data_IF_101308843320
#
_entry.id   IF_101308843320
#
_cell.length_a   1.000
_cell.length_b   1.000
_cell.length_c   1.000
_cell.angle_alpha   90.00
_cell.angle_beta   90.00
_cell.angle_gamma   90.00
#
_symmetry.space_group_name_H-M   'P 1'
#
loop_
_entity.id
_entity.type
_entity.pdbx_description
1 polymer ?
#
# COMPACT_ATOMS: atom_id res chain seq x y z
N UNK A 1 9.32 34.20 -19.72
CA UNK A 1 10.65 34.52 -19.88
C UNK A 1 11.71 33.84 -18.66
N UNK A 2 11.10 34.24 -17.31
CA UNK A 2 11.67 33.83 -16.27
C UNK A 2 11.64 32.15 -15.90
N UNK A 3 10.75 31.87 -16.35
CA UNK A 3 11.14 30.03 -16.39
C UNK A 3 12.31 29.73 -17.59
N UNK A 4 11.99 30.38 -18.61
CA UNK A 4 13.21 29.88 -19.68
C UNK A 4 14.23 29.95 -19.40
N UNK A 5 14.95 31.09 -18.51
CA UNK A 5 16.10 31.46 -18.37
C UNK A 5 16.63 30.48 -16.85
N UNK A 6 15.14 30.01 -16.27
CA UNK A 6 15.90 29.05 -14.99
C UNK A 6 16.44 28.20 -15.29
N UNK A 7 15.51 27.42 -16.40
CA UNK A 7 15.20 26.51 -17.61
C UNK A 7 17.23 26.74 -18.27
N UNK A 8 17.63 27.52 -18.89
CA UNK A 8 18.76 27.50 -19.62
C UNK A 8 19.99 27.72 -18.43
N UNK A 9 19.64 28.05 -17.59
CA UNK A 9 20.97 28.39 -16.13
C UNK A 9 20.66 26.62 -15.83
N UNK A 10 19.67 26.37 -15.52
CA UNK A 10 19.49 24.02 -14.67
C UNK A 10 20.76 23.93 -16.20
N UNK A 11 20.41 24.18 -17.32
CA UNK A 11 20.80 23.08 -18.31
C UNK A 11 22.69 23.51 -18.84
N UNK A 12 22.57 24.45 -18.15
CA UNK A 12 23.92 24.78 -18.46
C UNK A 12 24.98 24.05 -17.17
N UNK A 13 24.09 23.78 -16.34
CA UNK A 13 24.53 23.18 -14.93
C UNK A 13 24.52 21.88 -15.07
N UNK A 14 23.38 21.36 -15.79
CA UNK A 14 23.45 19.88 -16.14
C UNK A 14 24.17 19.33 -17.50
N UNK A 15 25.41 19.60 -17.61
CA UNK A 15 25.76 20.12 -19.11
C UNK A 15 26.12 18.47 -19.59
N UNK A 16 25.53 17.43 -19.23
CA UNK A 16 25.85 15.85 -20.15
C UNK A 16 24.39 15.31 -19.82
N UNK A 17 24.01 14.46 -21.04
CA UNK A 17 23.09 14.14 -21.11
C UNK A 17 22.92 12.97 -19.64
N UNK A 18 23.67 12.24 -18.94
CA UNK A 18 23.62 11.55 -18.23
C UNK A 18 23.19 12.23 -16.56
N UNK A 19 24.21 13.48 -16.38
CA UNK A 19 23.89 14.38 -15.01
C UNK A 19 22.07 14.92 -15.08
N UNK A 20 21.75 15.03 -16.33
CA UNK A 20 20.07 15.13 -16.33
C UNK A 20 19.41 14.18 -16.32
N UNK A 21 19.53 12.66 -16.59
CA UNK A 21 19.22 11.52 -16.11
C UNK A 21 19.16 11.53 -14.94
N UNK A 22 20.28 11.60 -13.94
CA UNK A 22 20.33 11.44 -12.53
C UNK A 22 19.22 12.71 -11.69
N UNK A 23 19.60 13.49 -12.32
CA UNK A 23 18.63 15.15 -11.65
C UNK A 23 17.30 13.99 -11.93
N UNK A 24 17.14 13.73 -12.94
CA UNK A 24 15.34 13.31 -13.36
C UNK A 24 14.97 12.51 -12.14
N UNK A 25 15.83 11.26 -12.25
CA UNK A 25 15.29 10.12 -11.16
C UNK A 25 15.51 10.46 -9.45
N UNK A 26 16.70 11.37 -9.29
CA UNK A 26 16.54 12.00 -7.71
C UNK A 26 15.52 12.66 -7.42
N UNK A 27 14.55 13.47 -8.38
CA UNK A 27 13.48 14.16 -8.59
C UNK A 27 12.80 13.43 -8.58
N UNK A 28 12.09 12.88 -9.28
CA UNK A 28 10.86 11.66 -9.04
C UNK A 28 11.37 11.07 -7.36
N UNK A 29 12.07 10.77 -7.10
CA UNK A 29 12.59 10.01 -5.80
C UNK A 29 11.97 10.93 -4.72
N UNK A 30 12.55 12.06 -4.86
CA UNK A 30 12.22 13.02 -3.93
C UNK A 30 10.41 13.51 -3.96
N UNK A 31 9.88 12.98 -4.80
CA UNK A 31 8.59 13.75 -4.98
C UNK A 31 7.62 12.06 -4.35
N UNK A 32 8.46 10.90 -4.30
CA UNK A 32 7.73 9.80 -3.40
C UNK A 32 7.48 10.00 -2.41
N UNK A 33 8.66 10.35 -1.86
CA UNK A 33 8.95 10.41 -0.96
C UNK A 33 8.10 11.69 0.00
N UNK A 34 7.97 12.86 -0.36
CA UNK A 34 7.38 13.42 -0.53
C UNK A 34 5.62 13.62 -0.40
N UNK A 35 5.48 12.89 -1.25
CA UNK A 35 4.10 12.22 -1.23
C UNK A 35 3.68 11.29 -0.28
N UNK A 36 4.58 10.72 0.98
CA UNK A 36 4.86 10.29 1.85
C UNK A 36 4.61 8.31 1.52
N UNK A 37 5.10 8.30 0.17
CA UNK A 37 5.52 6.80 0.47
C UNK A 37 6.84 6.50 0.44
N UNK A 38 7.17 5.18 1.11
CA UNK A 38 8.50 4.83 2.10
C UNK A 38 8.80 3.61 0.60
N UNK A 39 10.28 3.91 0.66
CA UNK A 39 10.95 2.88 -0.22
C UNK A 39 10.78 1.30 0.56
N UNK A 40 10.88 0.58 -0.51
CA UNK A 40 10.59 -1.41 0.31
C UNK A 40 9.56 -1.37 0.74
N UNK A 41 8.69 -0.53 0.60
CA UNK A 41 7.23 -0.88 0.82
C UNK A 41 5.97 -0.41 0.13
N UNK A 42 6.36 0.61 0.05
CA UNK A 42 4.89 1.59 -0.89
C UNK A 42 5.49 1.84 -2.46
N UNK A 43 6.65 1.83 -2.35
CA UNK A 43 7.39 1.88 -4.30
C UNK A 43 9.34 1.06 -3.88
N UNK A 44 9.37 0.58 -5.16
CA UNK A 44 11.05 0.21 -5.01
C UNK A 44 11.10 0.87 -6.42
N UNK A 45 12.74 1.26 -6.47
CA UNK A 45 13.63 1.88 -7.63
C UNK A 45 14.51 0.94 -8.19
N UNK A 46 14.33 0.84 -9.12
CA UNK A 46 14.83 -0.44 -9.89
C UNK A 46 16.20 0.27 -10.09
N UNK A 47 17.40 -0.15 -9.93
CA UNK A 47 18.58 0.38 -10.08
C UNK A 47 19.38 -1.06 -10.87
N UNK A 48 19.05 -0.80 -11.87
CA UNK A 48 19.40 -1.76 -12.88
C UNK A 48 21.11 -0.83 -13.54
N UNK A 49 22.32 -1.22 -13.37
CA UNK A 49 23.17 -0.59 -14.17
C UNK A 49 23.26 -0.97 -15.63
N UNK A 50 22.46 -0.24 -16.65
CA UNK A 50 22.48 -0.67 -18.19
C UNK A 50 20.90 -0.48 -18.49
N UNK A 51 20.92 -0.32 -19.95
CA UNK A 51 20.05 -0.22 -21.08
C UNK A 51 19.43 -1.39 -21.31
N UNK A 52 18.78 -2.19 -19.96
CA UNK A 52 17.85 -3.56 -19.82
C UNK A 52 16.53 -3.03 -20.09
N UNK A 53 16.13 -3.37 -21.99
CA UNK A 53 14.92 -2.79 -22.47
C UNK A 53 14.05 -3.32 -21.61
N UNK A 54 13.10 -2.87 -21.02
CA UNK A 54 11.89 -3.65 -20.35
C UNK A 54 11.75 -3.44 -18.53
N UNK A 55 12.60 -2.85 -18.07
CA UNK A 55 12.20 -2.61 -16.40
C UNK A 55 12.26 -0.89 -16.18
N UNK A 56 11.16 -0.26 -15.69
CA UNK A 56 10.59 0.86 -15.36
C UNK A 56 12.02 1.30 -14.23
N UNK A 57 11.95 2.44 -14.37
CA UNK A 57 12.79 3.42 -13.26
C UNK A 57 11.96 3.10 -11.60
N UNK A 58 10.85 3.13 -11.99
CA UNK A 58 10.00 3.30 -10.42
C UNK A 58 9.01 2.34 -10.21
N UNK A 59 8.33 1.23 -9.45
CA UNK A 59 7.26 0.52 -9.00
C UNK A 59 6.47 1.08 -7.48
N UNK A 60 5.40 1.24 -8.32
CA UNK A 60 4.46 1.98 -6.99
C UNK A 60 3.74 0.83 -6.78
N UNK A 61 3.63 0.57 -5.55
CA UNK A 61 2.77 -0.70 -5.22
C UNK A 61 1.31 -0.12 -4.40
N UNK A 62 0.44 0.13 -5.24
CA UNK A 62 -0.93 0.46 -4.97
C UNK A 62 -1.65 -0.65 -4.16
N UNK A 63 -3.02 0.24 -4.02
CA UNK A 63 -4.20 -1.05 -3.19
C UNK A 63 -4.20 -1.76 -3.98
N UNK A 64 -5.17 -3.08 -3.76
CA UNK A 64 -5.57 -4.54 -4.17
C UNK A 64 -4.56 -5.19 -5.07
N UNK A 65 -3.16 -4.61 -4.95
CA UNK A 65 -1.79 -5.31 -5.31
C UNK A 65 -1.70 -4.67 -6.56
N UNK A 66 -2.07 -3.91 -6.97
CA UNK A 66 -1.41 -2.93 -8.32
C UNK A 66 -0.79 -2.36 -8.21
N UNK A 67 0.36 -2.18 -9.45
CA UNK A 67 1.77 -1.71 -9.74
C UNK A 67 0.91 -0.55 -10.73
N UNK A 68 1.94 0.54 -10.23
CA UNK A 68 1.86 1.71 -11.25
C UNK A 68 3.42 1.51 -11.49
N UNK A 69 3.83 1.57 -12.83
CA UNK A 69 5.18 1.93 -13.22
C UNK A 69 5.31 2.84 -13.74
N UNK A 70 6.67 3.26 -13.70
CA UNK A 70 6.94 4.94 -13.92
C UNK A 70 8.27 4.86 -14.19
N UNK A 71 8.53 5.53 -15.32
CA UNK A 71 9.77 6.12 -16.56
C UNK A 71 9.94 7.41 -16.19
N UNK A 72 11.06 7.50 -16.11
CA UNK A 72 11.98 9.02 -16.23
C UNK A 72 12.69 9.42 -17.77
N UNK A 73 12.53 8.80 -18.69
CA UNK A 73 13.59 8.82 -19.71
C UNK A 73 12.90 9.60 -20.28
N UNK A 74 12.97 11.06 -20.61
CA UNK A 74 12.16 11.95 -21.06
C UNK A 74 13.76 12.62 -22.13
N UNK A 75 13.20 12.87 -23.51
CA UNK A 75 13.68 13.65 -24.43
C UNK A 75 14.21 15.15 -24.45
N UNK A 76 14.96 15.45 -23.88
CA UNK A 76 15.56 17.24 -23.86
C UNK A 76 15.91 17.65 -25.00
N UNK A 77 17.05 16.80 -26.02
CA UNK A 77 17.76 17.37 -26.87
C UNK A 77 17.36 18.33 -27.71
N UNK A 78 16.20 18.28 -28.38
CA UNK A 78 15.78 18.77 -29.23
C UNK A 78 15.14 20.45 -29.01
N UNK A 79 14.67 20.58 -27.44
CA UNK A 79 14.39 21.19 -26.90
C UNK A 79 15.36 22.52 -26.49
N UNK A 80 16.45 21.96 -26.27
CA UNK A 80 17.61 22.21 -25.62
C UNK A 80 18.75 23.43 -27.34
N UNK A 81 18.48 22.58 -28.23
CA UNK A 81 18.86 23.45 -29.25
C UNK A 81 17.63 24.00 -29.73
N UNK A 82 16.54 24.16 -30.11
CA UNK A 82 15.70 25.17 -29.95
C UNK A 82 15.59 25.98 -28.97
N UNK A 83 15.63 26.46 -27.50
CA UNK A 83 16.25 27.55 -26.89
C UNK A 83 17.49 28.02 -27.04
N UNK A 84 18.60 27.72 -28.10
CA UNK A 84 19.64 27.60 -28.11
C UNK A 84 19.90 28.49 -29.51
N UNK A 85 18.88 28.44 -29.88
CA UNK A 85 18.96 29.13 -31.10
C UNK A 85 18.31 30.55 -31.94
N UNK A 86 18.75 31.63 -31.92
CA UNK A 86 17.92 33.42 -32.11
C UNK A 86 17.11 33.23 -33.16
N UNK A 87 17.07 31.72 -34.16
CA UNK A 87 16.24 32.07 -35.97
C UNK A 87 15.40 31.54 -35.11
N UNK A 88 14.16 31.98 -35.77
CA UNK A 88 11.96 31.93 -35.39
C UNK A 88 11.96 30.54 -35.96
N UNK A 89 12.20 30.37 -36.79
CA UNK A 89 12.06 29.17 -38.06
C UNK A 89 12.38 27.80 -37.69
N UNK A 90 13.94 28.14 -37.12
CA UNK A 90 14.72 26.76 -36.78
C UNK A 90 13.87 26.78 -35.66
N UNK A 91 13.95 27.61 -34.51
CA UNK A 91 13.35 27.03 -33.12
C UNK A 91 11.89 26.43 -33.43
N UNK A 92 10.76 26.84 -34.31
CA UNK A 92 9.94 25.99 -34.58
C UNK A 92 9.88 24.67 -34.75
N UNK A 93 10.59 24.74 -35.93
CA UNK A 93 11.43 23.45 -36.43
C UNK A 93 11.34 22.09 -35.29
N UNK A 94 12.53 22.43 -34.36
CA UNK A 94 13.07 22.23 -33.42
C UNK A 94 12.15 21.82 -32.41
N UNK A 95 11.16 22.37 -32.09
CA UNK A 95 10.18 22.37 -31.16
C UNK A 95 9.35 21.33 -31.02
N UNK A 96 8.64 21.19 -33.24
CA UNK A 96 8.13 20.54 -33.03
C UNK A 96 8.63 18.79 -33.22
N UNK A 97 9.84 18.65 -33.57
CA UNK A 97 10.72 17.50 -33.15
C UNK A 97 11.00 17.18 -31.88
N UNK A 98 11.12 18.10 -31.39
CA UNK A 98 10.95 18.01 -29.69
C UNK A 98 9.47 17.05 -29.38
N UNK A 99 8.68 17.57 -29.80
CA UNK A 99 7.01 17.13 -29.38
C UNK A 99 7.13 15.47 -30.10
N UNK A 100 7.56 15.39 -31.10
CA UNK A 100 7.81 14.05 -32.29
C UNK A 100 8.57 13.00 -31.54
N UNK A 101 9.61 13.65 -30.85
CA UNK A 101 11.09 12.95 -30.55
C UNK A 101 10.12 12.55 -28.52
N UNK A 102 9.32 13.41 -28.12
CA UNK A 102 8.58 12.78 -26.95
C UNK A 102 7.05 11.51 -27.09
N UNK A 103 6.62 11.78 -28.48
CA UNK A 103 5.74 10.90 -29.06
C UNK A 103 6.30 9.58 -29.21
N UNK A 104 7.31 9.42 -29.50
CA UNK A 104 8.26 8.48 -29.89
C UNK A 104 8.96 7.77 -28.76
N UNK A 105 8.72 8.39 -27.90
CA UNK A 105 9.28 7.81 -26.15
C UNK A 105 8.13 6.93 -25.60
N UNK A 106 6.60 7.86 -25.96
CA UNK A 106 5.68 7.13 -25.44
C UNK A 106 5.22 6.09 -26.13
N UNK A 107 5.71 6.03 -27.51
CA UNK A 107 5.09 4.80 -28.18
C UNK A 107 6.13 3.61 -27.42
N UNK A 108 7.18 3.57 -27.64
CA UNK A 108 8.34 2.84 -27.05
C UNK A 108 7.47 2.52 -25.73
N UNK A 109 7.51 3.35 -24.73
CA UNK A 109 7.02 3.01 -23.29
C UNK A 109 5.80 1.74 -23.46
N UNK A 110 4.49 2.39 -24.45
CA UNK A 110 3.61 1.52 -24.65
C UNK A 110 3.61 0.51 -25.36
N UNK A 111 4.90 0.14 -25.68
CA UNK A 111 5.11 -1.43 -26.55
C UNK A 111 5.69 -1.96 -25.14
N UNK A 112 5.93 -1.76 -24.42
CA UNK A 112 7.02 -2.50 -23.29
C UNK A 112 6.42 -3.27 -22.37
N UNK A 113 4.60 -3.09 -22.39
CA UNK A 113 3.81 -4.09 -21.96
C UNK A 113 4.27 -4.56 -20.84
N UNK A 114 4.15 -3.84 -19.79
CA UNK A 114 3.69 -3.20 -18.33
C UNK A 114 2.24 -3.18 -17.74
N UNK A 115 1.85 -3.35 -18.98
CA UNK A 115 -0.15 -3.60 -18.71
C UNK A 115 -0.45 -4.53 -18.93
N UNK A 116 0.06 -5.65 -19.38
CA UNK A 116 -0.19 -7.11 -19.58
C UNK A 116 -0.19 -7.57 -18.30
N UNK A 117 1.09 -7.30 -16.90
CA UNK A 117 0.87 -8.32 -15.74
C UNK A 117 -0.30 -8.10 -14.91
N UNK A 118 -1.14 -8.90 -14.54
CA UNK A 118 -1.88 -9.17 -13.90
C UNK A 118 -2.06 -8.27 -12.65
N UNK A 119 -1.17 -7.31 -12.00
CA UNK A 119 -1.20 -6.70 -11.28
C UNK A 119 -1.13 -5.17 -11.63
N UNK A 120 -0.82 -5.10 -12.78
CA UNK A 120 -1.00 -3.76 -13.42
C UNK A 120 -2.22 -2.78 -13.49
N UNK A 121 -1.85 -1.14 -13.27
CA UNK A 121 -2.67 -0.20 -13.14
C UNK A 121 -3.43 0.39 -14.53
N UNK A 122 -3.28 -0.25 -15.84
CA UNK A 122 -3.36 -0.66 -17.14
C UNK A 122 -3.12 1.09 -17.85
N UNK A 123 -2.34 1.87 -17.04
CA UNK A 123 -1.43 2.76 -17.74
C UNK A 123 -0.18 2.58 -16.95
N UNK A 124 0.91 3.50 -17.92
CA UNK A 124 2.48 3.75 -17.39
C UNK A 124 2.80 5.37 -17.28
N UNK A 125 3.59 6.00 -16.36
CA UNK A 125 3.33 7.40 -15.94
C UNK A 125 5.13 7.43 -16.81
N UNK A 126 4.96 8.56 -17.79
CA UNK A 126 5.96 9.17 -18.03
C UNK A 126 6.60 10.34 -17.36
N UNK A 127 7.36 10.46 -16.56
CA UNK A 127 7.69 11.46 -16.08
C UNK A 127 8.78 12.09 -16.54
N UNK A 128 8.29 13.47 -16.49
CA UNK A 128 8.57 15.04 -17.61
C UNK A 128 8.90 15.58 -16.22
N UNK A 129 10.61 15.84 -15.81
CA UNK A 129 11.14 16.83 -14.94
C UNK A 129 10.85 17.85 -14.55
N UNK A 130 10.49 18.41 -15.84
CA UNK A 130 10.65 19.79 -16.17
C UNK A 130 9.51 20.22 -16.84
N UNK A 131 8.19 21.37 -16.21
CA UNK A 131 7.02 21.26 -16.57
C UNK A 131 7.07 22.97 -17.54
N UNK A 132 8.49 23.33 -18.08
CA UNK A 132 8.49 24.11 -18.94
C UNK A 132 8.97 23.63 -20.35
N UNK A 133 9.16 22.16 -20.25
CA UNK A 133 10.05 21.30 -21.68
C UNK A 133 8.37 20.52 -21.95
N UNK A 134 7.89 20.32 -20.95
CA UNK A 134 6.35 19.64 -21.86
C UNK A 134 5.24 20.85 -22.08
N UNK A 135 5.26 22.02 -21.26
CA UNK A 135 4.34 22.88 -22.04
C UNK A 135 4.83 23.23 -23.33
N UNK A 136 6.20 23.68 -24.00
CA UNK A 136 6.89 23.70 -24.83
C UNK A 136 6.59 23.28 -26.11
N UNK A 137 6.31 21.35 -25.61
CA UNK A 137 6.02 20.29 -26.42
C UNK A 137 4.66 20.47 -27.19
N UNK A 138 3.60 21.03 -25.78
CA UNK A 138 2.12 20.86 -26.00
C UNK A 138 1.89 22.13 -26.82
N UNK A 139 2.68 23.30 -27.02
CA UNK A 139 2.92 24.40 -27.88
C UNK A 139 2.98 23.94 -29.48
N UNK A 140 3.64 23.57 -29.42
CA UNK A 140 3.78 22.71 -30.67
C UNK A 140 2.87 21.67 -31.07
N UNK A 141 2.39 20.63 -30.52
CA UNK A 141 1.46 19.23 -30.59
C UNK A 141 0.51 19.23 -29.63
N UNK A 142 -0.51 20.38 -29.49
CA UNK A 142 -1.80 20.83 -28.18
C UNK A 142 -2.62 19.35 -27.96
N UNK A 143 -2.49 18.00 -29.33
CA UNK A 143 -2.86 16.64 -28.93
C UNK A 143 -2.07 16.05 -28.21
N UNK A 144 -1.02 16.20 -28.02
CA UNK A 144 0.18 15.24 -27.31
C UNK A 144 -0.49 14.62 -26.21
N UNK A 145 -0.96 15.06 -25.28
CA UNK A 145 -1.78 14.62 -24.03
C UNK A 145 -2.76 13.44 -24.09
N UNK A 146 -3.35 13.53 -25.70
CA UNK A 146 -4.38 12.39 -26.10
C UNK A 146 -3.79 11.70 -26.81
N UNK A 147 -3.00 11.98 -27.37
CA UNK A 147 -2.69 10.69 -28.29
C UNK A 147 -1.28 9.60 -27.26
N UNK A 148 -0.76 10.40 -25.82
CA UNK A 148 -0.24 9.45 -25.16
C UNK A 148 -1.30 8.71 -24.45
N UNK A 149 -2.33 9.37 -23.99
CA UNK A 149 -3.53 8.81 -23.46
C UNK A 149 -4.22 7.59 -24.18
N UNK A 150 -4.10 7.34 -25.49
CA UNK A 150 -4.60 6.82 -25.97
C UNK A 150 -3.89 5.49 -26.39
N UNK A 151 -2.75 5.86 -25.75
CA UNK A 151 -1.41 4.35 -25.75
C UNK A 151 -1.30 3.90 -24.07
N UNK A 152 -2.56 4.34 -23.53
CA UNK A 152 -2.25 4.08 -21.94
C UNK A 152 -0.93 4.76 -21.50
N UNK A 153 -0.37 5.55 -22.07
CA UNK A 153 0.55 6.69 -21.06
C UNK A 153 0.45 7.82 -20.70
N UNK A 154 0.56 8.23 -19.35
CA UNK A 154 0.27 9.26 -18.41
C UNK A 154 1.64 10.17 -18.14
N UNK A 155 1.60 11.96 -19.07
CA UNK A 155 3.01 12.31 -18.94
C UNK A 155 2.56 13.00 -17.78
N UNK A 156 3.42 13.37 -16.83
CA UNK A 156 3.21 13.80 -15.25
C UNK A 156 4.26 14.57 -14.79
N UNK A 157 4.57 16.13 -14.87
CA UNK A 157 4.88 16.88 -14.29
C UNK A 157 5.70 16.56 -13.11
N UNK A 158 6.45 17.67 -12.35
CA UNK A 158 6.63 17.45 -10.68
C UNK A 158 4.98 17.81 -9.79
N UNK A 159 4.58 18.37 -10.37
CA UNK A 159 3.31 19.28 -9.65
C UNK A 159 2.48 17.90 -9.84
N UNK A 160 1.90 17.38 -11.05
CA UNK A 160 0.73 16.68 -11.28
C UNK A 160 1.39 15.27 -11.03
N UNK A 161 2.48 14.62 -11.01
CA UNK A 161 2.80 13.39 -10.18
C UNK A 161 2.65 13.15 -8.26
N UNK A 162 2.88 14.72 -7.70
CA UNK A 162 2.58 14.47 -6.33
C UNK A 162 1.69 14.91 -6.16
N UNK A 163 0.63 15.42 -6.71
CA UNK A 163 -0.97 15.04 -6.54
C UNK A 163 -1.30 13.68 -6.94
N UNK A 164 -0.82 13.16 -8.42
CA UNK A 164 -1.23 11.79 -7.94
C UNK A 164 -0.82 10.71 -7.17
N UNK A 165 -0.06 10.72 -6.38
CA UNK A 165 1.47 9.94 -5.31
C UNK A 165 0.56 10.19 -3.90
N UNK A 166 0.19 11.20 -4.21
CA UNK A 166 -0.74 11.46 -3.04
C UNK A 166 -2.20 10.59 -2.67
N UNK A 167 -2.68 11.00 -3.86
CA UNK A 167 -4.00 10.36 -3.76
C UNK A 167 -3.63 8.46 -4.00
N UNK A 168 -3.05 8.16 -4.75
CA UNK A 168 -2.37 7.01 -4.63
C UNK A 168 -2.33 6.48 -2.98
N UNK A 169 -1.44 7.17 -2.25
CA UNK A 169 -1.22 7.09 -0.93
C UNK A 169 -2.35 7.12 -0.05
N UNK A 170 -3.25 7.70 -0.10
CA UNK A 170 -4.36 7.82 0.54
C UNK A 170 -5.23 6.67 -0.26
N UNK A 171 -5.32 5.91 -0.76
CA UNK A 171 -5.80 4.73 -1.03
C UNK A 171 -5.25 3.40 -0.93
N UNK A 172 -3.41 3.58 -0.65
CA UNK A 172 -3.24 2.24 -0.18
C UNK A 172 -3.82 2.61 1.39
N UNK A 173 -3.29 4.08 2.67
CA UNK A 173 -3.69 4.22 3.83
C UNK A 173 -5.07 3.46 3.96
N UNK A 174 -6.39 3.64 3.11
CA UNK A 174 -7.54 3.41 3.38
C UNK A 174 -7.82 2.02 3.29
N UNK A 175 -6.68 1.49 2.04
CA UNK A 175 -7.20 -0.33 1.91
C UNK A 175 -6.35 -1.38 3.31
N UNK A 176 -5.31 -0.56 3.77
CA UNK A 176 -4.57 -1.10 5.18
C UNK A 176 -5.55 -0.93 6.10
N UNK A 177 -6.30 0.26 6.43
CA UNK A 177 -6.98 0.31 7.73
C UNK A 177 -8.08 -0.52 7.44
N UNK A 178 -8.64 -0.55 6.31
CA UNK A 178 -9.94 -1.65 6.02
C UNK A 178 -9.54 -3.12 6.02
N UNK A 179 -8.32 -3.57 6.31
CA UNK A 179 -7.93 -4.56 6.04
C UNK A 179 -7.92 -5.26 7.62
N UNK A 180 -7.32 -4.05 8.06
CA UNK A 180 -7.33 -4.29 10.05
C UNK A 180 -8.13 -4.06 10.28
N UNK A 181 -9.18 -3.96 10.09
CA UNK A 181 -10.77 -3.73 10.34
C UNK A 181 -11.45 -4.72 10.37
N UNK A 182 -11.04 -5.64 8.98
CA UNK A 182 -11.55 -6.84 8.94
C UNK A 182 -11.32 -7.90 9.78
N UNK A 183 -9.62 -7.76 9.98
CA UNK A 183 -8.99 -8.79 11.31
C UNK A 183 -9.26 -8.68 12.46
N UNK A 184 -9.69 -7.27 13.19
CA UNK A 184 -9.85 -7.72 14.29
C UNK A 184 -11.35 -7.64 14.22
N UNK A 185 -12.44 -7.68 13.16
CA UNK A 185 -13.39 -7.88 13.26
C UNK A 185 -13.50 -9.78 13.52
N UNK A 186 -12.53 -10.46 12.36
CA UNK A 186 -12.42 -12.12 12.65
C UNK A 186 -12.05 -12.36 14.20
N UNK A 187 -11.07 -11.64 14.97
CA UNK A 187 -10.84 -11.56 15.86
C UNK A 187 -11.31 -11.83 16.94
N UNK A 188 -12.37 -10.83 16.88
CA UNK A 188 -13.45 -10.63 17.70
C UNK A 188 -14.35 -11.41 17.92
N UNK A 189 -15.00 -12.58 16.52
CA UNK A 189 -15.69 -13.37 16.32
C UNK A 189 -15.30 -14.28 16.76
N UNK A 190 -14.25 -14.99 16.61
CA UNK A 190 -13.60 -15.76 17.92
C UNK A 190 -13.68 -15.78 19.04
N UNK A 191 -12.91 -15.09 19.04
CA UNK A 191 -12.94 -14.74 20.73
C UNK A 191 -14.48 -15.06 21.35
N UNK A 192 -15.64 -14.25 20.69
CA UNK A 192 -16.76 -14.40 21.28
C UNK A 192 -17.26 -15.93 21.60
N UNK A 193 -17.23 -17.00 19.74
CA UNK A 193 -17.50 -18.14 20.32
C UNK A 193 -17.03 -18.82 21.26
N UNK A 194 -15.60 -18.89 21.80
CA UNK A 194 -14.83 -19.19 22.57
C UNK A 194 -15.55 -18.59 24.17
N UNK A 195 -15.97 -17.82 24.36
CA UNK A 195 -16.54 -17.11 25.11
C UNK A 195 -18.02 -18.16 25.77
N UNK A 196 -18.18 -18.18 24.37
CA UNK A 196 -19.77 -19.29 24.85
C UNK A 196 -19.61 -20.84 25.30
N UNK A 197 -18.21 -21.29 24.38
CA UNK A 197 -18.07 -22.40 24.67
C UNK A 197 -17.61 -22.32 26.38
N UNK A 198 -16.71 -21.31 26.88
CA UNK A 198 -16.22 -21.57 28.46
C UNK A 198 -17.50 -21.49 29.33
N UNK A 199 -18.14 -20.85 28.32
CA UNK A 199 -19.31 -20.43 29.29
C UNK A 199 -20.64 -22.02 29.69
N UNK A 200 -20.19 -22.74 28.67
CA UNK A 200 -21.19 -24.05 28.83
C UNK A 200 -20.71 -24.91 29.36
N UNK A 201 -19.27 -25.13 29.80
CA UNK A 201 -17.93 -25.28 30.44
C UNK A 201 -18.34 -25.35 31.77
N UNK A 202 -18.13 -23.57 32.16
CA UNK A 202 -18.75 -23.51 33.60
C UNK A 202 -19.79 -23.80 34.24
N UNK A 203 -21.07 -24.22 33.24
CA UNK A 203 -22.17 -23.76 33.43
C UNK A 203 -22.70 -25.99 33.44
N UNK A 204 -21.72 -26.97 32.52
CA UNK A 204 -21.58 -28.30 33.32
C UNK A 204 -20.90 -28.26 34.76
N UNK A 205 -20.08 -27.59 34.62
CA UNK A 205 -19.45 -27.78 35.96
C UNK A 205 -19.92 -27.22 37.35
N UNK A 206 -21.50 -26.35 37.50
CA UNK A 206 -22.07 -26.10 38.28
C UNK A 206 -22.52 -26.98 38.38
N UNK A 207 -23.31 -27.42 37.49
CA UNK A 207 -24.49 -28.35 37.75
C UNK A 207 -24.01 -29.93 38.14
N UNK A 208 -22.84 -30.27 37.85
CA UNK A 208 -21.66 -31.37 38.71
C UNK A 208 -22.03 -31.25 40.03
N UNK A 209 -21.15 -30.24 40.29
CA UNK A 209 -20.87 -29.51 41.97
C UNK A 209 -22.16 -29.75 42.52
N UNK A 210 -23.55 -29.01 42.14
CA UNK A 210 -24.42 -28.75 42.58
C UNK A 210 -24.75 -30.50 42.62
N UNK A 211 -24.57 -31.57 42.12
CA UNK A 211 -25.19 -32.95 42.09
C UNK A 211 -24.38 -33.35 43.22
N UNK A 212 -23.16 -32.80 43.09
CA UNK A 212 -22.34 -33.82 44.30
C UNK A 212 -22.74 -33.18 45.37
N UNK A 213 -22.98 -31.93 45.93
CA UNK A 213 -23.39 -31.51 46.84
C UNK A 213 -24.60 -32.14 47.44
N UNK A 214 -25.87 -32.28 46.61
CA UNK A 214 -26.98 -33.07 46.51
C UNK A 214 -26.70 -34.53 47.24
N UNK A 215 -25.61 -35.40 46.70
CA UNK A 215 -25.10 -36.85 47.24
C UNK A 215 -24.81 -36.87 48.37
N UNK A 216 -24.03 -35.45 48.42
CA UNK A 216 -23.22 -35.43 49.93
C UNK A 216 -24.22 -35.39 51.17
N UNK A 217 -24.94 -34.23 50.88
CA UNK A 217 -26.21 -34.09 52.05
C UNK A 217 -27.23 -36.05 52.09
N UNK A 218 -27.29 -36.00 51.05
CA UNK A 218 -28.22 -37.41 51.06
C UNK A 218 -27.38 -38.52 51.72
N UNK A 219 -25.93 -38.72 51.87
CA UNK A 219 -25.09 -39.51 52.48
C UNK A 219 -24.85 -39.32 53.92
N UNK A 220 -25.09 -37.41 54.06
CA UNK A 220 -25.11 -37.44 55.76
C UNK A 220 -26.36 -37.77 56.61
N UNK A 221 -27.34 -37.58 55.76
CA UNK A 221 -28.84 -37.96 56.20
C UNK A 221 -28.64 -39.34 56.09
N UNK A 222 -28.38 -40.34 55.22
CA UNK A 222 -28.58 -41.64 55.55
C UNK A 222 -27.77 -41.92 56.67
N UNK A 223 -26.60 -41.71 56.74
CA UNK A 223 -25.66 -41.68 57.76
C UNK A 223 -26.50 -41.80 59.40
N UNK A 224 -26.81 -40.41 59.39
CA UNK A 224 -27.84 -40.08 60.52
C UNK A 224 -28.55 -40.72 61.18
N UNK A 225 -29.34 -40.91 59.77
CA UNK A 225 -30.99 -41.82 60.32
C UNK A 225 -30.69 -43.57 60.57
N UNK A 226 -29.38 -44.10 59.67
CA UNK A 226 -29.05 -45.71 59.89
C UNK A 226 -27.86 -45.69 60.88
N UNK A 227 -27.10 -45.15 61.27
CA UNK A 227 -26.33 -45.32 62.04
C UNK A 227 -26.35 -44.50 63.69
N UNK A 228 -26.24 -42.87 63.29
CA UNK A 228 -25.51 -42.29 64.58
C UNK A 228 -27.42 -42.16 65.32
N UNK A 229 -28.39 -41.90 64.54
CA UNK A 229 -29.65 -42.02 65.14
C UNK A 229 -30.04 -43.34 66.19
N UNK A 230 -29.87 -44.34 66.01
CA UNK A 230 -30.05 -45.91 66.28
C UNK A 230 -28.70 -46.29 67.17
N UNK A 231 -27.15 -45.65 67.54
CA UNK A 231 -26.26 -45.95 68.13
C UNK A 231 -27.04 -45.07 69.70
N UNK A 232 -26.88 -43.86 69.16
CA UNK A 232 -27.36 -42.76 70.07
C UNK A 232 -29.07 -43.38 70.95
N UNK A 233 -29.46 -43.89 70.78
CA UNK A 233 -30.80 -44.84 71.05
C UNK A 233 -30.16 -45.69 72.35
N UNK A 234 -29.09 -46.61 71.71
CA UNK A 234 -28.55 -47.52 72.72
C UNK A 234 -27.95 -46.96 73.50
N UNK A 235 -26.89 -46.00 73.46
CA UNK A 235 -26.48 -45.04 74.65
C UNK A 235 -27.25 -44.60 75.53
N UNK A 236 -28.72 -44.00 75.38
CA UNK A 236 -29.48 -43.61 76.01
C UNK A 236 -29.75 -44.78 77.04
N UNK A 237 -29.60 -46.09 76.27
CA UNK A 237 -30.30 -47.11 77.30
C UNK A 237 -29.46 -47.73 77.75
N UNK A 238 -28.00 -47.29 78.09
CA UNK A 238 -27.02 -47.78 78.74
C UNK A 238 -26.50 -49.33 78.08
N UNK A 239 -26.58 -49.53 76.75
CA UNK A 239 -26.09 -50.93 75.92
C UNK A 239 -24.88 -50.56 76.06
N UNK A 240 -24.01 -49.45 75.62
CA UNK A 240 -23.04 -48.83 75.46
C UNK A 240 -22.73 -47.86 75.76
N UNK A 241 -21.49 -47.91 76.74
CA UNK A 241 -20.76 -46.12 77.17
C UNK A 241 -19.62 -45.57 76.41
N UNK A 242 -19.39 -45.84 74.83
CA UNK A 242 -19.11 -45.46 73.96
C UNK A 242 -19.53 -43.75 73.40
N UNK A 243 -18.54 -43.05 73.42
CA UNK A 243 -19.25 -41.94 72.73
C UNK A 243 -19.18 -41.42 71.29
N UNK A 244 -19.94 -41.30 70.58
CA UNK A 244 -20.12 -41.03 69.08
C UNK A 244 -19.27 -39.46 68.92
N UNK A 245 -18.72 -39.56 67.91
CA UNK A 245 -17.70 -38.65 67.43
C UNK A 245 -18.27 -37.60 67.18
#
# INVERSE_FOLDING_TARGET
EKGVQETQKLAGALGSSQTRGKYGEAQLENILRHAGLKEGIDFEIQTSPGDLSGIPDVIVHMADKLDLYIDSKFPYVRYFEAISTDDLESRKTLMKAHASDLLGHVDALSKRKYDSAKTSANFVVLFAPFESILAEALIADPILLEKAFEKRVVIATPSTLLGMLRTVKLGIDRSALANSAEEIRDIATKLVSKLVTNYEHISTVSKRLNSTVTAFNSLVGNVESTVTAPVKAMIDKGITNESLP
#
